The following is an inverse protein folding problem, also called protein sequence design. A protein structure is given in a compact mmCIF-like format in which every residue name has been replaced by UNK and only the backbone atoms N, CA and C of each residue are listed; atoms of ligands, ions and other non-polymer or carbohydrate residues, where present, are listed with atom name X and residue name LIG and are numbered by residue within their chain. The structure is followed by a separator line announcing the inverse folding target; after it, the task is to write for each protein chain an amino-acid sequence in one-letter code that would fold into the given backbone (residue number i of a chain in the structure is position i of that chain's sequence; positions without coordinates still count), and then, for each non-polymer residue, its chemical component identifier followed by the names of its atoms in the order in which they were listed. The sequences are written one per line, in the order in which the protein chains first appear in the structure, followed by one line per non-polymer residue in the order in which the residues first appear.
data_IF_244128782632
#
_entry.id   IF_244128782632
#
_cell.length_a   1.000
_cell.length_b   1.000
_cell.length_c   1.000
_cell.angle_alpha   90.00
_cell.angle_beta   90.00
_cell.angle_gamma   90.00
#
_symmetry.space_group_name_H-M   'P 1'
#
loop_
_entity.id
_entity.type
_entity.pdbx_description
1 polymer ?
#
# COMPACT_ATOMS: atom_id res chain seq x y z
N UNK A 1 -0.10 -2.31 85.47
CA UNK A 1 1.39 -3.58 84.80
C UNK A 1 1.21 -3.79 84.10
N UNK A 2 2.23 -3.29 82.71
CA UNK A 2 2.59 -3.84 81.84
C UNK A 2 1.57 -4.76 80.60
N UNK A 3 1.76 -4.41 79.60
CA UNK A 3 2.67 -3.76 78.73
C UNK A 3 1.86 -4.13 76.97
N UNK A 4 2.33 -2.64 76.17
CA UNK A 4 2.12 -2.92 75.30
C UNK A 4 2.62 -3.86 74.27
N UNK A 5 2.38 -4.76 73.16
CA UNK A 5 3.21 -4.24 71.56
C UNK A 5 2.60 -4.74 70.44
N UNK A 6 1.93 -4.56 70.17
CA UNK A 6 1.18 -4.05 68.31
C UNK A 6 1.67 -5.28 67.76
N UNK A 7 0.34 -5.42 66.69
CA UNK A 7 -0.29 -6.59 66.22
C UNK A 7 0.30 -5.61 64.80
N UNK A 8 0.90 -6.32 63.79
CA UNK A 8 1.40 -5.55 62.39
C UNK A 8 0.87 -5.96 61.45
N UNK A 9 -0.75 -5.40 61.27
CA UNK A 9 -1.63 -5.30 60.02
C UNK A 9 -0.67 -4.60 58.74
N UNK A 10 -0.05 -5.48 58.05
CA UNK A 10 0.57 -4.53 57.17
C UNK A 10 -0.60 -4.85 55.81
N UNK A 11 -1.33 -3.43 55.46
CA UNK A 11 -2.00 -3.64 54.52
C UNK A 11 -1.32 -3.00 53.25
N UNK A 12 -0.87 -3.98 52.55
CA UNK A 12 0.39 -3.41 51.74
C UNK A 12 -0.91 -2.98 50.40
N UNK A 13 -1.27 -1.55 50.58
CA UNK A 13 -1.58 -1.26 49.05
C UNK A 13 -1.46 -1.51 47.59
N UNK A 14 -1.61 -3.07 47.33
CA UNK A 14 -1.43 -3.08 45.45
C UNK A 14 -1.94 -2.48 44.58
N UNK A 15 -0.95 -1.31 44.19
CA UNK A 15 -1.57 -0.63 43.09
C UNK A 15 -1.67 -1.16 41.60
N UNK A 16 -1.93 -1.80 41.21
CA UNK A 16 -2.02 -2.48 40.12
C UNK A 16 -1.88 -0.76 39.15
N UNK A 17 -0.59 -1.16 38.62
CA UNK A 17 -0.73 -0.24 37.38
C UNK A 17 -1.58 -1.59 36.64
N UNK A 18 -3.14 -1.20 35.90
CA UNK A 18 -3.71 -1.48 35.16
C UNK A 18 -2.91 -0.45 34.02
N UNK A 19 -1.91 -0.96 32.98
CA UNK A 19 -1.46 -0.52 31.66
C UNK A 19 -3.09 -0.48 30.61
N UNK A 20 -3.55 0.52 30.93
CA UNK A 20 -4.59 1.07 30.02
C UNK A 20 -3.97 0.72 28.69
N UNK A 21 -3.88 -0.14 28.16
CA UNK A 21 -3.28 -0.30 26.80
C UNK A 21 -4.57 0.21 26.04
N UNK A 22 -3.91 1.37 25.39
CA UNK A 22 -5.37 2.12 24.56
C UNK A 22 -4.93 0.78 23.12
N UNK A 23 -6.01 0.25 23.46
CA UNK A 23 -6.65 -0.84 22.10
C UNK A 23 -6.43 0.50 20.94
N UNK A 24 -5.34 0.20 20.24
CA UNK A 24 -4.51 0.93 18.83
C UNK A 24 -5.61 1.21 17.83
N UNK A 25 -6.69 1.98 18.16
CA UNK A 25 -8.29 2.02 17.18
C UNK A 25 -7.43 1.41 15.46
N UNK A 26 -8.45 1.03 14.93
CA UNK A 26 -7.98 -0.43 14.28
C UNK A 26 -7.00 0.49 12.64
N UNK A 27 -5.82 0.69 12.70
CA UNK A 27 -5.22 1.56 11.88
C UNK A 27 -5.29 1.09 10.58
N UNK A 28 -5.86 1.78 9.76
CA UNK A 28 -6.29 1.77 8.29
C UNK A 28 -5.27 1.35 7.64
N UNK A 29 -5.22 0.68 6.65
CA UNK A 29 -4.09 0.67 5.77
C UNK A 29 -4.39 0.65 4.27
N UNK A 30 -3.33 1.80 3.75
CA UNK A 30 -4.00 2.43 2.40
C UNK A 30 -2.93 1.96 1.60
N UNK A 31 -2.85 1.63 0.33
CA UNK A 31 -1.86 1.14 -0.62
C UNK A 31 -1.86 1.46 -1.92
N UNK A 32 -0.64 2.24 -2.69
CA UNK A 32 -0.64 3.02 -3.60
C UNK A 32 0.51 1.76 -4.69
N UNK A 33 0.42 2.25 -5.72
CA UNK A 33 1.83 1.38 -6.75
C UNK A 33 1.36 0.57 -8.05
N UNK A 34 2.39 0.19 -7.99
CA UNK A 34 2.30 -1.08 -9.45
C UNK A 34 1.83 -2.38 -9.11
N UNK A 35 2.13 -3.57 -9.96
CA UNK A 35 2.35 -5.01 -9.66
C UNK A 35 2.50 -5.32 -8.57
N UNK A 36 3.21 -5.23 -8.09
CA UNK A 36 4.04 -5.79 -6.90
C UNK A 36 2.89 -5.98 -5.35
N UNK A 37 1.87 -4.56 -5.43
CA UNK A 37 0.91 -4.73 -4.31
C UNK A 37 -0.37 -4.29 -4.87
N UNK A 38 -0.66 -4.73 -6.68
CA UNK A 38 -2.02 -4.56 -6.68
C UNK A 38 -2.96 -6.22 -6.31
N UNK A 39 -3.58 -5.47 -5.77
CA UNK A 39 -4.73 -7.25 -5.14
C UNK A 39 -5.80 -6.94 -5.93
N UNK A 40 -6.19 -6.89 -7.22
CA UNK A 40 -7.61 -7.17 -8.39
C UNK A 40 -7.90 -5.62 -8.66
N UNK A 41 -7.26 -4.71 -8.51
CA UNK A 41 -8.39 -3.42 -9.22
C UNK A 41 -7.73 -3.70 -10.58
N UNK A 42 -6.90 -4.01 -11.74
CA UNK A 42 -7.04 -4.30 -12.77
C UNK A 42 -8.08 -4.74 -13.85
N UNK A 43 -8.65 -6.04 -12.56
CA UNK A 43 -9.38 -6.85 -13.21
C UNK A 43 -10.58 -6.18 -13.23
N UNK A 44 -10.93 -4.69 -12.74
CA UNK A 44 -12.26 -4.03 -12.86
C UNK A 44 -11.92 -3.01 -14.18
N UNK A 45 -10.56 -3.44 -14.75
CA UNK A 45 -10.16 -2.15 -16.35
C UNK A 45 -9.77 -3.07 -17.60
N UNK A 46 -10.50 -2.35 -18.59
CA UNK A 46 -9.91 -3.15 -19.72
C UNK A 46 -8.54 -2.61 -19.96
N UNK A 47 -7.29 -3.15 -20.22
CA UNK A 47 -6.31 -3.61 -19.97
C UNK A 47 -5.91 -5.10 -20.41
N UNK A 48 -4.84 -5.32 -20.88
CA UNK A 48 -3.41 -6.19 -20.44
C UNK A 48 -2.97 -6.58 -19.23
N UNK A 49 -2.84 -5.47 -18.56
CA UNK A 49 -2.14 -6.16 -17.14
C UNK A 49 -2.94 -6.55 -16.31
N UNK A 50 -3.47 -7.78 -16.49
CA UNK A 50 -4.55 -8.51 -15.59
C UNK A 50 -3.58 -9.66 -14.77
N UNK A 51 -3.99 -9.92 -13.78
CA UNK A 51 -3.70 -11.32 -12.81
C UNK A 51 -5.00 -12.03 -12.34
N UNK A 52 -5.72 -12.30 -13.37
CA UNK A 52 -7.09 -12.96 -13.11
C UNK A 52 -7.21 -14.50 -13.93
N UNK A 53 -5.59 -14.75 -14.35
CA UNK A 53 -5.97 -15.88 -15.19
C UNK A 53 -4.66 -17.16 -14.12
N UNK A 54 -4.75 -18.28 -14.54
CA UNK A 54 -3.78 -18.98 -14.60
C UNK A 54 -2.33 -18.63 -14.88
N UNK A 55 -0.97 -18.84 -14.21
CA UNK A 55 -1.13 -19.29 -13.06
C UNK A 55 -0.89 -18.37 -11.76
N UNK A 56 -1.61 -17.30 -11.73
CA UNK A 56 -1.88 -16.45 -10.60
C UNK A 56 -2.45 -17.07 -9.61
N UNK A 57 -1.95 -17.35 -8.33
CA UNK A 57 -2.64 -17.66 -7.24
C UNK A 57 -2.84 -19.26 -7.02
N UNK A 58 -2.08 -19.68 -7.87
CA UNK A 58 -2.08 -21.21 -7.61
C UNK A 58 -1.09 -21.98 -6.37
N UNK A 59 -0.43 -20.47 -5.61
CA UNK A 59 -0.19 -21.02 -4.19
C UNK A 59 -0.83 -20.44 -2.94
N UNK A 60 -2.06 -19.45 -3.53
CA UNK A 60 -2.37 -18.73 -3.16
C UNK A 60 -3.50 -19.82 -1.85
N UNK A 61 -4.19 -19.57 -0.72
CA UNK A 61 -5.26 -20.70 -0.20
C UNK A 61 -6.40 -21.36 -0.80
N UNK A 62 -6.60 -20.41 -1.29
CA UNK A 62 -7.81 -20.66 -2.53
C UNK A 62 -7.56 -22.02 -4.15
N UNK A 63 -6.54 -21.66 -4.06
CA UNK A 63 -6.12 -22.10 -5.35
C UNK A 63 -6.36 -21.55 -6.75
N UNK A 64 -7.05 -20.34 -6.96
CA UNK A 64 -8.11 -20.14 -7.70
C UNK A 64 -6.76 -18.32 -7.91
N UNK A 65 -7.34 -17.72 -9.54
CA UNK A 65 -7.00 -16.22 -9.57
C UNK A 65 -7.52 -15.69 -8.54
N UNK A 66 -6.16 -14.07 -8.20
CA UNK A 66 -6.73 -13.76 -7.02
C UNK A 66 -6.54 -12.06 -7.31
N UNK A 67 -6.19 -11.40 -8.62
CA UNK A 67 -6.12 -10.65 -8.99
C UNK A 67 -4.62 -9.98 -8.55
N UNK A 68 -3.95 -10.99 -7.95
CA UNK A 68 -2.53 -10.31 -7.50
C UNK A 68 -1.36 -11.11 -8.74
N UNK A 69 -0.53 -10.31 -9.21
CA UNK A 69 0.59 -10.33 -9.73
C UNK A 69 2.06 -11.74 -9.42
N UNK A 70 1.06 -12.48 -8.45
CA UNK A 70 2.52 -13.54 -7.50
C UNK A 70 1.58 -15.22 -7.28
N UNK A 71 1.98 -16.09 -7.06
CA UNK A 71 1.32 -17.14 -7.31
C UNK A 71 0.40 -17.26 -5.89
N UNK A 72 0.81 -16.78 -5.03
CA UNK A 72 0.32 -16.48 -3.27
C UNK A 72 0.38 -15.10 -2.79
N UNK A 73 0.39 -14.83 -1.51
CA UNK A 73 0.03 -13.69 -1.28
C UNK A 73 1.07 -12.59 -1.42
N UNK A 74 0.83 -11.45 -1.61
CA UNK A 74 1.70 -10.17 -1.66
C UNK A 74 1.98 -9.50 -0.23
N UNK A 75 2.80 -8.54 -0.64
CA UNK A 75 3.52 -7.83 0.42
C UNK A 75 2.18 -7.07 1.42
N UNK A 76 1.12 -6.14 0.63
CA UNK A 76 -0.18 -6.07 1.30
C UNK A 76 -0.89 -7.06 2.00
N UNK A 77 -0.98 -8.44 1.42
CA UNK A 77 -1.53 -9.21 2.21
C UNK A 77 -0.75 -9.81 3.43
N UNK A 78 0.58 -10.19 3.32
CA UNK A 78 1.37 -10.43 4.31
C UNK A 78 0.94 -9.52 5.52
N UNK A 79 1.21 -8.11 5.41
CA UNK A 79 1.18 -6.46 5.90
C UNK A 79 -0.89 -7.19 7.13
N UNK A 80 -1.25 -7.36 5.84
CA UNK A 80 -2.62 -6.94 6.56
C UNK A 80 -3.30 -8.42 7.47
N UNK A 81 -2.77 -9.84 7.16
CA UNK A 81 -2.59 -10.76 7.93
C UNK A 81 -1.44 -10.27 9.27
N UNK A 82 -0.74 -9.44 9.29
CA UNK A 82 -0.07 -9.02 10.84
C UNK A 82 -1.12 -8.61 11.38
N UNK A 83 -1.24 -7.46 10.78
CA UNK A 83 -2.28 -6.32 11.23
C UNK A 83 -3.73 -6.99 11.56
N UNK A 84 -3.92 -8.27 10.92
CA UNK A 84 -5.29 -9.04 11.98
C UNK A 84 -4.74 -9.81 13.18
N UNK A 85 -3.51 -10.52 12.94
CA UNK A 85 -2.89 -10.89 14.52
C UNK A 85 -2.94 -9.65 15.41
N UNK A 86 -2.24 -8.60 15.08
CA UNK A 86 -2.59 -7.96 16.13
C UNK A 86 -3.18 -7.13 16.41
N UNK A 87 -4.37 -6.42 15.55
CA UNK A 87 -5.57 -6.23 16.02
C UNK A 87 -6.78 -6.12 15.52
N UNK A 88 -6.85 -6.97 14.87
CA UNK A 88 -8.35 -7.91 14.32
C UNK A 88 -8.56 -7.19 12.95
N UNK A 89 -7.64 -6.82 12.56
CA UNK A 89 -7.90 -5.97 11.27
C UNK A 89 -8.40 -6.91 10.02
N UNK A 90 -9.69 -6.55 8.92
CA UNK A 90 -9.47 -7.08 7.74
C UNK A 90 -8.67 -6.92 6.59
N UNK A 91 -8.39 -7.85 5.55
CA UNK A 91 -7.89 -7.28 4.64
C UNK A 91 -8.27 -6.31 3.97
N UNK A 92 -7.43 -5.37 3.45
CA UNK A 92 -7.72 -4.41 2.61
C UNK A 92 -8.48 -4.61 1.21
N UNK A 93 -9.58 -4.17 0.39
CA UNK A 93 -10.12 -4.22 -0.68
C UNK A 93 -9.55 -3.33 -1.98
N UNK A 94 -9.43 -4.17 -3.20
CA UNK A 94 -8.96 -2.97 -3.88
C UNK A 94 -10.23 -1.60 -4.06
N UNK A 95 -9.64 -0.90 -4.19
CA UNK A 95 -10.76 0.70 -4.31
C UNK A 95 -11.84 0.26 -5.33
N UNK A 96 -12.06 -0.34 -6.90
CA UNK A 96 -12.71 -0.08 -7.63
C UNK A 96 -13.41 -1.45 -6.88
N UNK A 97 -12.79 -2.23 -6.05
CA UNK A 97 -14.15 -3.10 -5.76
C UNK A 97 -15.80 -2.98 -5.35
N UNK A 98 -16.76 -3.37 -5.64
CA UNK A 98 -18.15 -3.08 -5.57
C UNK A 98 -18.47 -3.41 -3.63
N UNK A 99 -17.81 -4.43 -3.02
CA UNK A 99 -17.51 -4.87 -1.97
C UNK A 99 -16.93 -3.73 -0.96
N UNK A 100 -16.17 -2.41 -1.50
CA UNK A 100 -15.83 -1.68 -0.03
C UNK A 100 -16.30 -0.51 -0.30
N UNK A 101 -17.46 -0.76 0.57
CA UNK A 101 -18.15 0.24 1.16
C UNK A 101 -18.60 -0.36 2.80
N UNK A 102 -19.41 0.60 3.17
CA UNK A 102 -19.54 0.77 5.01
C UNK A 102 -18.51 1.03 5.76
N UNK A 103 -18.54 0.00 6.48
CA UNK A 103 -17.73 0.01 7.45
C UNK A 103 -16.06 -1.40 6.92
N UNK A 104 -16.08 -1.56 5.85
CA UNK A 104 -15.01 -1.75 5.13
C UNK A 104 -13.85 -0.77 4.47
N UNK A 105 -14.69 0.81 4.59
CA UNK A 105 -14.14 1.62 4.02
C UNK A 105 -13.08 2.10 5.37
N UNK A 106 -13.48 2.16 6.22
CA UNK A 106 -12.65 2.12 7.71
C UNK A 106 -11.05 1.02 8.03
N UNK A 107 -11.27 0.04 6.95
CA UNK A 107 -9.83 -0.87 7.18
C UNK A 107 -9.16 -0.16 6.13
N UNK A 108 -9.76 0.41 5.71
CA UNK A 108 -8.75 1.38 4.42
C UNK A 108 -9.29 0.34 2.78
N UNK A 109 -8.10 1.03 1.71
CA UNK A 109 -8.14 0.52 0.65
C UNK A 109 -6.93 0.33 -0.21
N UNK A 110 -6.58 -0.47 -1.52
CA UNK A 110 -5.92 -0.41 -2.35
C UNK A 110 -6.09 0.42 -3.36
N UNK A 111 -5.35 1.26 -3.85
CA UNK A 111 -5.19 2.09 -4.77
C UNK A 111 -4.32 1.43 -6.02
N UNK A 112 -3.60 0.43 -6.21
CA UNK A 112 -2.57 -0.17 -6.81
C UNK A 112 -2.98 -0.73 -8.13
N UNK A 113 -2.30 0.16 -9.39
CA UNK A 113 -2.77 -0.53 -10.32
C UNK A 113 -1.46 -1.48 -11.44
N UNK A 114 -1.39 -2.28 -11.90
CA UNK A 114 -0.09 -3.04 -12.39
C UNK A 114 0.17 -1.90 -14.06
N UNK A 115 1.51 -1.86 -14.27
CA UNK A 115 2.27 -1.40 -15.56
C UNK A 115 2.50 0.20 -14.84
N UNK A 116 1.73 0.75 -13.97
CA UNK A 116 2.50 2.06 -13.73
C UNK A 116 4.03 2.31 -13.29
N UNK A 117 4.18 3.51 -13.51
CA UNK A 117 5.68 3.82 -13.11
C UNK A 117 5.20 5.78 -12.04
N UNK A 118 6.81 6.09 -11.47
CA UNK A 118 6.68 7.36 -11.15
C UNK A 118 6.26 8.12 -11.90
N UNK A 119 6.65 8.15 -13.33
CA UNK A 119 6.06 8.66 -14.89
C UNK A 119 4.50 8.43 -15.08
N UNK A 120 4.12 9.71 -15.87
CA UNK A 120 3.06 9.33 -16.06
C UNK A 120 3.30 8.63 -17.88
N UNK A 121 4.24 8.76 -18.35
CA UNK A 121 4.03 7.85 -20.08
C UNK A 121 4.70 6.48 -19.81
N UNK A 122 4.84 5.85 -18.51
CA UNK A 122 5.60 4.56 -17.94
C UNK A 122 4.06 3.72 -18.06
N UNK A 123 4.32 2.32 -18.88
CA UNK A 123 3.50 1.22 -18.79
C UNK A 123 2.15 2.02 -19.71
N UNK A 124 2.89 2.79 -21.04
CA UNK A 124 1.60 2.64 -21.71
C UNK A 124 1.31 1.74 -22.88
N UNK A 125 2.16 0.65 -22.84
CA UNK A 125 1.74 -0.42 -23.43
C UNK A 125 0.17 -1.29 -22.75
N UNK A 126 0.47 -1.08 -21.73
CA UNK A 126 -1.22 -1.91 -21.01
C UNK A 126 -2.17 -0.98 -21.13
N UNK A 127 -2.82 -0.26 -21.97
CA UNK A 127 -3.71 0.34 -22.71
C UNK A 127 -4.10 1.03 -20.93
N UNK A 128 -5.31 0.30 -20.38
CA UNK A 128 -5.74 1.17 -19.28
C UNK A 128 -5.46 0.80 -17.85
N UNK A 129 -4.61 1.49 -17.05
CA UNK A 129 -4.10 1.39 -15.83
C UNK A 129 -4.58 2.69 -15.00
N UNK A 130 -4.33 2.57 -13.73
CA UNK A 130 -4.18 3.57 -13.19
C UNK A 130 -3.30 3.99 -12.65
N UNK A 131 -3.12 5.14 -13.45
CA UNK A 131 -1.34 6.24 -13.05
C UNK A 131 -1.47 6.76 -12.01
N UNK A 132 -0.23 7.25 -11.37
CA UNK A 132 -0.32 6.90 -9.87
C UNK A 132 -1.48 8.57 -9.45
N UNK A 133 -1.57 9.79 -10.53
CA UNK A 133 -2.25 10.40 -10.30
C UNK A 133 -3.55 10.16 -9.89
N UNK A 134 -3.97 9.26 -10.79
CA UNK A 134 -5.62 8.70 -10.85
C UNK A 134 -5.57 7.84 -9.35
N UNK A 135 -4.98 7.21 -8.68
CA UNK A 135 -4.73 6.68 -7.55
C UNK A 135 -5.14 7.48 -6.42
N UNK A 136 -4.30 9.08 -6.21
CA UNK A 136 -4.22 9.96 -5.31
C UNK A 136 -5.68 10.45 -5.76
N UNK A 137 -6.26 10.82 -7.19
CA UNK A 137 -7.74 11.22 -6.98
C UNK A 137 -8.78 10.04 -6.17
N UNK A 138 -8.29 8.64 -6.61
CA UNK A 138 -9.16 7.84 -5.84
C UNK A 138 -8.71 7.94 -4.45
N UNK A 139 -8.12 8.48 -4.31
CA UNK A 139 -7.86 8.29 -2.41
C UNK A 139 -8.39 9.70 -2.19
N UNK A 140 -8.59 10.78 -2.94
CA UNK A 140 -9.69 12.27 -2.36
C UNK A 140 -10.77 11.80 -2.40
N UNK A 141 -11.33 10.68 -3.16
CA UNK A 141 -12.69 10.34 -3.42
C UNK A 141 -12.92 9.33 -2.08
N UNK A 142 -12.02 8.19 -2.27
CA UNK A 142 -12.19 7.79 -0.72
C UNK A 142 -12.10 8.05 0.32
N UNK A 143 -11.73 9.52 0.57
CA UNK A 143 -11.55 10.66 1.62
C UNK A 143 -13.46 10.89 2.00
N UNK A 144 -13.88 11.28 0.40
CA UNK A 144 -15.06 11.80 0.48
C UNK A 144 -16.45 11.02 1.38
N UNK A 145 -16.02 9.50 0.78
CA UNK A 145 -17.10 8.60 1.21
C UNK A 145 -16.76 7.97 2.29
N UNK A 146 -15.76 7.95 3.31
CA UNK A 146 -15.65 8.38 4.47
C UNK A 146 -15.94 8.94 5.03
N UNK A 147 -15.65 10.49 4.74
CA UNK A 147 -16.07 11.89 5.01
C UNK A 147 -17.89 10.81 5.15
N UNK A 148 -18.24 11.08 4.59
CA UNK A 148 -19.89 10.71 4.18
C UNK A 148 -20.15 9.93 5.53
N UNK A 149 -19.37 8.60 5.72
CA UNK A 149 -19.83 7.55 6.75
C UNK A 149 -19.63 8.02 8.20
N UNK A 150 -18.36 8.73 8.81
CA UNK A 150 -17.75 8.91 9.37
C UNK A 150 -17.76 10.37 10.31
N UNK A 151 -18.05 11.38 9.21
CA UNK A 151 -17.83 12.61 9.57
C UNK A 151 -16.08 13.52 9.31
N UNK A 152 -16.18 14.69 9.27
CA UNK A 152 -15.12 14.58 8.38
C UNK A 152 -13.69 14.87 9.49
N UNK A 153 -13.48 14.98 10.61
CA UNK A 153 -12.69 14.86 12.03
C UNK A 153 -12.09 13.41 11.89
N UNK A 154 -13.02 12.67 12.02
CA UNK A 154 -12.96 11.66 12.51
C UNK A 154 -11.93 10.47 10.87
N UNK A 155 -12.53 11.12 9.74
CA UNK A 155 -11.56 10.83 8.74
C UNK A 155 -10.14 11.30 8.60
N UNK A 156 -10.25 13.10 9.09
CA UNK A 156 -8.35 13.55 9.16
C UNK A 156 -7.92 12.52 10.17
N UNK A 157 -8.56 12.20 11.43
CA UNK A 157 -7.64 11.31 12.24
C UNK A 157 -7.38 10.01 11.61
N UNK A 158 -8.37 8.79 11.30
CA UNK A 158 -8.38 7.77 10.61
C UNK A 158 -6.99 7.54 9.45
N UNK A 159 -7.00 8.83 8.78
CA UNK A 159 -5.86 9.51 7.91
C UNK A 159 -4.59 9.66 8.01
N UNK A 160 -4.59 10.63 8.58
CA UNK A 160 -3.75 10.82 9.68
C UNK A 160 -3.02 9.67 10.33
N UNK A 161 -3.40 8.77 10.38
CA UNK A 161 -2.74 8.06 11.75
C UNK A 161 -2.81 6.36 10.92
N UNK A 162 -3.21 6.28 9.28
CA UNK A 162 -3.38 5.00 8.56
C UNK A 162 -1.71 4.56 8.37
N UNK A 163 -1.62 3.46 8.24
CA UNK A 163 -0.43 3.09 7.60
C UNK A 163 -0.08 3.02 5.93
N UNK A 164 1.16 4.06 5.59
CA UNK A 164 0.40 3.59 3.77
C UNK A 164 1.50 3.02 3.41
N UNK A 165 1.61 1.91 2.61
CA UNK A 165 2.62 1.43 1.77
C UNK A 165 2.49 1.84 0.19
N UNK A 166 3.79 2.64 -0.11
CA UNK A 166 4.13 2.87 -1.71
C UNK A 166 4.84 2.06 -2.44
N UNK A 167 4.61 1.76 -3.74
CA UNK A 167 5.61 1.11 -4.80
C UNK A 167 5.49 1.64 -6.01
N UNK A 168 6.94 1.97 -6.75
CA UNK A 168 6.55 2.65 -7.78
C UNK A 168 8.17 3.06 -8.14
N UNK A 169 8.17 3.27 -9.63
CA UNK A 169 10.42 3.27 -9.95
C UNK A 169 10.26 1.61 -10.57
N UNK A 170 10.14 0.78 -10.55
CA UNK A 170 10.45 -0.77 -10.96
C UNK A 170 10.06 -0.79 -12.55
N UNK A 171 8.95 -0.45 -13.20
CA UNK A 171 8.04 0.28 -14.06
C UNK A 171 8.85 1.50 -15.03
N UNK A 172 9.73 2.05 -14.64
CA UNK A 172 10.04 3.63 -15.09
C UNK A 172 11.64 2.92 -15.72
N UNK A 173 12.04 1.73 -15.42
CA UNK A 173 13.44 1.30 -15.74
C UNK A 173 12.85 0.08 -16.96
N UNK A 174 12.10 -0.28 -16.26
CA UNK A 174 12.07 -1.91 -17.22
C UNK A 174 11.03 -1.79 -18.67
N UNK A 175 9.81 -0.86 -18.35
CA UNK A 175 9.15 -0.56 -19.59
C UNK A 175 9.27 0.77 -20.32
N UNK A 176 10.11 1.57 -19.93
CA UNK A 176 10.80 3.01 -20.20
C UNK A 176 11.75 3.16 -20.64
N UNK A 177 12.45 2.88 -19.82
CA UNK A 177 14.04 3.10 -19.90
C UNK A 177 14.91 1.99 -21.00
N UNK A 178 14.30 0.50 -20.44
CA UNK A 178 14.92 -0.83 -21.12
C UNK A 178 14.36 -1.27 -21.96
N UNK A 179 13.04 -1.69 -22.14
CA UNK A 179 11.83 -1.83 -22.85
C UNK A 179 11.91 -1.95 -24.34
N UNK A 180 13.05 -1.11 -25.34
CA UNK A 180 13.55 -1.33 -26.41
C UNK A 180 15.38 -0.72 -26.36
N UNK A 181 16.03 -1.21 -27.39
CA UNK A 181 17.36 -0.45 -27.44
C UNK A 181 16.95 0.73 -27.60
N UNK A 182 17.26 1.63 -27.48
CA UNK A 182 17.46 3.42 -27.80
C UNK A 182 16.02 4.20 -27.33
N UNK A 183 15.48 3.62 -26.55
CA UNK A 183 14.11 3.94 -26.08
C UNK A 183 13.91 5.44 -25.94
N UNK A 184 12.72 5.75 -26.03
CA UNK A 184 12.88 7.59 -25.58
C UNK A 184 13.48 8.23 -24.82
N UNK A 185 13.17 7.24 -23.46
CA UNK A 185 13.92 8.00 -22.66
C UNK A 185 15.72 7.73 -22.33
N UNK A 186 15.91 6.39 -23.09
CA UNK A 186 17.33 6.09 -22.95
C UNK A 186 18.09 7.22 -23.76
N UNK A 187 17.63 7.80 -24.91
CA UNK A 187 18.01 8.69 -25.36
C UNK A 187 17.58 9.90 -25.22
N UNK A 188 17.16 10.82 -23.97
CA UNK A 188 16.56 11.80 -23.46
C UNK A 188 17.91 11.85 -22.49
N UNK A 189 17.87 11.02 -21.71
CA UNK A 189 18.78 10.71 -20.34
C UNK A 189 19.98 10.15 -20.39
N UNK A 190 20.86 10.44 -19.83
CA UNK A 190 21.78 9.50 -19.17
C UNK A 190 21.52 8.42 -18.06
N UNK A 191 21.79 7.30 -17.63
CA UNK A 191 21.16 6.85 -16.79
C UNK A 191 21.09 7.32 -15.09
N UNK A 192 22.45 7.78 -14.93
CA UNK A 192 22.42 9.09 -13.53
C UNK A 192 21.62 10.06 -13.79
N UNK A 193 21.68 10.96 -15.04
CA UNK A 193 20.31 11.81 -14.85
C UNK A 193 18.99 11.36 -14.96
N UNK A 194 18.57 10.11 -15.60
CA UNK A 194 17.39 9.14 -15.14
C UNK A 194 16.90 9.46 -13.94
N UNK A 195 17.71 8.98 -13.29
CA UNK A 195 17.26 8.88 -11.66
C UNK A 195 17.38 9.76 -10.76
N UNK A 196 17.90 10.65 -11.27
CA UNK A 196 17.67 12.11 -10.76
C UNK A 196 16.22 12.72 -10.93
N UNK A 197 16.27 12.60 -12.25
CA UNK A 197 14.38 13.23 -12.68
C UNK A 197 13.68 12.02 -12.32
N UNK A 198 13.96 10.57 -11.72
CA UNK A 198 12.64 10.01 -11.56
C UNK A 198 12.46 10.33 -9.82
N UNK A 199 14.05 10.59 -9.51
CA UNK A 199 13.53 10.87 -7.33
C UNK A 199 13.22 12.52 -7.41
N UNK A 200 13.33 13.41 -8.09
CA UNK A 200 12.28 14.44 -8.43
C UNK A 200 11.04 14.53 -8.33
N UNK A 201 10.78 13.47 -9.70
CA UNK A 201 9.51 13.48 -9.72
C UNK A 201 8.43 12.28 -8.87
N UNK A 202 9.07 11.45 -8.19
CA UNK A 202 8.57 10.72 -6.82
C UNK A 202 8.79 11.63 -5.83
N UNK A 203 9.34 12.57 -5.57
CA UNK A 203 9.16 13.81 -4.17
C UNK A 203 7.70 14.20 -4.48
N UNK A 204 7.34 14.62 -5.62
CA UNK A 204 6.05 15.75 -6.06
C UNK A 204 5.21 14.33 -5.52
N UNK A 205 5.11 13.27 -5.86
CA UNK A 205 4.12 12.44 -5.45
C UNK A 205 4.06 12.61 -4.12
N UNK A 206 5.11 12.11 -3.58
CA UNK A 206 5.29 11.50 -1.87
C UNK A 206 4.78 13.15 -1.12
N UNK A 207 5.36 14.15 -1.73
CA UNK A 207 4.41 15.36 -1.23
C UNK A 207 3.12 15.57 -1.37
N UNK A 208 2.52 14.97 -2.48
CA UNK A 208 1.01 15.20 -2.57
C UNK A 208 0.12 14.13 -1.95
N UNK A 209 0.79 12.90 -1.27
CA UNK A 209 0.51 11.94 -0.34
C UNK A 209 0.11 12.54 0.81
N UNK A 210 1.71 13.31 1.17
CA UNK A 210 1.90 14.54 2.46
C UNK A 210 0.34 15.47 2.50
N UNK A 211 0.28 16.15 1.00
CA UNK A 211 -0.88 16.94 1.60
C UNK A 211 -2.20 16.55 2.06
N UNK A 212 -2.09 15.14 1.47
CA UNK A 212 -3.49 14.25 1.23
C UNK A 212 -3.78 13.36 3.08
N UNK A 213 -2.95 13.97 3.58
CA UNK A 213 -2.80 13.48 5.17
C UNK A 213 -2.24 12.36 5.63
N UNK A 214 -1.31 11.85 4.01
CA UNK A 214 -0.57 10.98 4.90
C UNK A 214 0.74 11.22 5.84
N UNK A 215 0.68 10.21 6.89
CA UNK A 215 1.87 10.60 8.12
C UNK A 215 3.11 9.22 7.89
N UNK A 216 2.10 8.38 7.70
CA UNK A 216 3.38 7.08 8.06
C UNK A 216 2.78 6.22 7.02
N UNK A 217 4.20 6.88 5.97
CA UNK A 217 4.54 6.19 5.09
C UNK A 217 5.66 5.18 4.41
N UNK A 218 5.68 3.81 4.11
CA UNK A 218 6.50 2.93 3.46
C UNK A 218 7.02 3.11 2.41
N UNK A 219 7.45 3.82 1.96
CA UNK A 219 8.00 3.77 0.81
C UNK A 219 9.40 2.68 0.31
N UNK A 220 9.01 1.78 -0.51
CA UNK A 220 9.55 1.08 -1.11
C UNK A 220 11.19 1.24 -2.24
N UNK A 221 12.02 0.60 -2.21
CA UNK A 221 12.64 0.93 -3.35
C UNK A 221 12.66 -0.03 -4.80
N UNK A 222 13.29 0.58 -6.00
CA UNK A 222 13.51 -0.43 -6.80
C UNK A 222 14.13 -1.46 -6.85
N UNK A 223 13.62 -2.36 -6.90
CA UNK A 223 14.55 -3.79 -6.70
C UNK A 223 15.95 -4.01 -7.85
N UNK A 224 16.89 -4.90 -7.28
CA UNK A 224 17.67 -5.00 -8.74
C UNK A 224 17.47 -4.92 -10.12
N UNK A 225 17.44 -4.24 -10.48
CA UNK A 225 16.99 -4.26 -12.11
C UNK A 225 17.52 -4.95 -12.71
N UNK A 226 18.92 -5.06 -12.50
CA UNK A 226 19.81 -6.60 -13.39
C UNK A 226 19.40 -8.02 -13.11
N UNK A 227 18.53 -7.99 -11.83
CA UNK A 227 18.31 -9.41 -11.70
C UNK A 227 16.26 -9.95 -12.30
N UNK A 228 16.02 -8.94 -12.75
CA UNK A 228 14.67 -9.04 -13.71
C UNK A 228 14.95 -9.73 -14.56
N UNK A 229 13.84 -10.97 -15.07
CA UNK A 229 14.60 -11.79 -15.72
C UNK A 229 13.92 -11.36 -17.61
N UNK A 230 12.85 -10.27 -17.55
CA UNK A 230 13.04 -9.42 -18.77
C UNK A 230 13.99 -8.72 -19.07
N UNK A 231 14.89 -8.03 -18.27
CA UNK A 231 15.84 -7.53 -18.49
C UNK A 231 17.05 -8.65 -18.98
N UNK A 232 17.12 -9.96 -17.99
CA UNK A 232 18.22 -10.55 -18.66
C UNK A 232 18.05 -11.33 -19.89
N UNK A 233 16.36 -11.29 -20.07
CA UNK A 233 16.36 -12.12 -21.43
C UNK A 233 16.72 -11.11 -22.49
N UNK A 234 17.17 -9.68 -22.49
CA UNK A 234 17.59 -9.23 -23.72
C UNK A 234 19.09 -8.27 -23.22
N UNK A 235 19.84 -8.49 -22.52
CA UNK A 235 21.00 -8.90 -22.22
C UNK A 235 21.87 -9.43 -23.12
#
# INVERSE_FOLDING_TARGET
MDRFLVSWLNVGLVITLSFISTQSEARAFLVFGDSLVDNGNNDYLITTARADSYPYGIDYPTHRPTGRFSNGLSIPDIISWVLREQIGSEPTLPYLSPLLHGERLLVGANFASAGIGILNDTGFQFLNIIRIFKQLEFFQQYQQRLTAHIGAEQTQRLVNEALVLITLGGNDFVNNYYLVPFSARSRQFSLPDYVVYLISEYRKILQRLYDLGARRVLVTTTGPMGCVPAELAIA
#
